data_IF_699291813561
#
_entry.id   IF_699291813561
#
_cell.length_a   1.000
_cell.length_b   1.000
_cell.length_c   1.000
_cell.angle_alpha   90.00
_cell.angle_beta   90.00
_cell.angle_gamma   90.00
#
_symmetry.space_group_name_H-M   'P 1'
#
loop_
_entity.id
_entity.type
_entity.pdbx_description
1 polymer ?
#
# COMPACT_ATOMS: atom_id res chain seq x y z
N UNK A 1 -5.24 12.05 -20.16
CA UNK A 1 -6.38 12.45 -19.41
C UNK A 1 -7.60 12.83 -20.35
N UNK A 2 -8.74 11.73 -20.44
CA UNK A 2 -9.80 12.21 -21.39
C UNK A 2 -10.60 11.56 -20.68
N UNK A 3 -12.05 12.45 -20.42
CA UNK A 3 -13.26 12.38 -19.99
C UNK A 3 -13.74 12.45 -18.70
N UNK A 4 -13.17 11.76 -17.57
CA UNK A 4 -13.51 11.21 -16.32
C UNK A 4 -13.82 12.27 -15.27
N UNK A 5 -13.20 13.22 -14.93
CA UNK A 5 -13.20 14.05 -13.74
C UNK A 5 -13.14 13.58 -12.59
N UNK A 6 -13.13 14.31 -11.86
CA UNK A 6 -12.97 13.60 -9.76
C UNK A 6 -14.23 12.71 -9.67
N UNK A 7 -15.04 13.00 -10.53
CA UNK A 7 -16.09 12.00 -9.92
C UNK A 7 -16.11 10.32 -10.70
N UNK A 8 -15.89 10.13 -11.54
CA UNK A 8 -15.72 9.27 -12.74
C UNK A 8 -14.45 8.09 -11.61
N UNK A 9 -13.59 9.18 -11.21
CA UNK A 9 -12.44 7.90 -10.00
C UNK A 9 -13.10 7.98 -9.05
N UNK A 10 -13.77 8.87 -8.13
CA UNK A 10 -14.65 8.49 -6.84
C UNK A 10 -15.34 7.25 -7.56
N UNK A 11 -16.04 6.83 -8.18
CA UNK A 11 -17.06 5.59 -8.67
C UNK A 11 -16.02 4.83 -8.97
N UNK A 12 -15.12 4.67 -9.29
CA UNK A 12 -14.09 3.52 -10.11
C UNK A 12 -13.31 3.03 -8.88
N UNK A 13 -13.20 3.75 -7.71
CA UNK A 13 -12.41 3.74 -6.29
C UNK A 13 -13.47 2.62 -5.35
N UNK A 14 -14.57 3.61 -5.89
CA UNK A 14 -15.73 2.37 -4.72
C UNK A 14 -16.08 1.13 -5.17
N UNK A 15 -15.93 1.19 -6.50
CA UNK A 15 -16.52 -0.25 -7.17
C UNK A 15 -14.75 -1.48 -6.81
N UNK A 16 -13.60 -0.74 -7.21
CA UNK A 16 -12.25 -1.38 -6.61
C UNK A 16 -12.51 -1.89 -5.27
N UNK A 17 -12.62 -0.77 -4.42
CA UNK A 17 -12.42 -1.37 -3.16
C UNK A 17 -13.66 -2.57 -2.67
N UNK A 18 -14.78 -2.43 -3.22
CA UNK A 18 -15.81 -3.47 -3.07
C UNK A 18 -15.10 -5.20 -3.48
N UNK A 19 -14.42 -4.76 -4.38
CA UNK A 19 -14.11 -5.98 -5.17
C UNK A 19 -12.88 -6.57 -4.42
N UNK A 20 -11.58 -5.71 -4.21
CA UNK A 20 -10.85 -5.58 -3.02
C UNK A 20 -11.04 -6.59 -2.18
N UNK A 21 -11.74 -5.94 -1.45
CA UNK A 21 -12.80 -6.28 0.23
C UNK A 21 -12.78 -8.02 -0.45
N UNK A 22 -14.25 -8.11 -1.07
CA UNK A 22 -14.44 -9.58 -1.06
C UNK A 22 -13.10 -10.35 -1.49
N UNK A 23 -12.06 -10.20 -2.80
CA UNK A 23 -11.27 -11.06 -2.48
C UNK A 23 -10.58 -11.14 -1.75
N UNK A 24 -9.97 -9.91 -0.84
CA UNK A 24 -9.23 -10.69 0.68
C UNK A 24 -9.84 -11.12 1.40
N UNK A 25 -11.10 -11.03 1.73
CA UNK A 25 -11.85 -12.09 2.40
C UNK A 25 -11.80 -13.41 1.72
N UNK A 26 -11.71 -13.46 0.34
CA UNK A 26 -11.96 -15.46 0.21
C UNK A 26 -10.58 -15.64 0.24
N UNK A 27 -9.08 -14.76 -0.18
CA UNK A 27 -8.07 -15.32 0.31
C UNK A 27 -7.50 -15.55 1.57
N UNK A 28 -8.05 -14.68 2.29
CA UNK A 28 -7.61 -15.11 4.02
C UNK A 28 -8.79 -16.17 4.59
N UNK A 29 -9.46 -16.33 3.86
CA UNK A 29 -10.57 -17.80 4.03
C UNK A 29 -9.74 -19.08 3.87
N UNK A 30 -9.14 -19.05 2.53
CA UNK A 30 -8.36 -20.02 1.78
C UNK A 30 -7.09 -20.11 2.42
N UNK A 31 -6.44 -18.77 2.63
CA UNK A 31 -5.09 -18.90 4.02
C UNK A 31 -5.32 -19.67 4.95
N UNK A 32 -6.48 -19.36 6.04
CA UNK A 32 -6.74 -19.89 7.10
C UNK A 32 -6.92 -21.39 6.57
N UNK A 33 -7.81 -21.81 5.72
CA UNK A 33 -7.63 -23.22 5.11
C UNK A 33 -6.31 -24.24 5.07
N UNK A 34 -5.23 -23.34 4.50
CA UNK A 34 -3.99 -23.89 4.39
C UNK A 34 -3.09 -24.20 5.56
N UNK A 35 -3.11 -22.86 6.04
CA UNK A 35 -2.43 -22.84 7.71
C UNK A 35 -3.54 -22.68 8.73
N UNK A 36 -4.14 -23.29 9.62
CA UNK A 36 -5.17 -22.91 10.79
C UNK A 36 -4.63 -22.21 11.43
N UNK A 37 -5.22 -20.64 12.53
CA UNK A 37 -4.87 -20.21 13.45
C UNK A 37 -3.28 -20.55 14.34
N UNK A 38 -3.84 -21.60 15.07
CA UNK A 38 -3.09 -22.93 16.17
C UNK A 38 -1.55 -23.02 15.19
N UNK A 39 -1.92 -23.38 14.12
CA UNK A 39 -0.61 -24.00 12.93
C UNK A 39 0.13 -22.61 12.95
N UNK A 40 -0.65 -21.70 12.52
CA UNK A 40 0.41 -20.15 12.15
C UNK A 40 1.04 -19.59 13.75
N UNK A 41 0.51 -19.39 14.86
CA UNK A 41 1.30 -19.26 16.10
C UNK A 41 1.99 -20.23 16.04
N UNK A 42 2.08 -21.89 15.94
CA UNK A 42 3.92 -22.48 16.30
C UNK A 42 4.64 -22.66 15.03
N UNK A 43 4.02 -22.31 13.67
CA UNK A 43 4.88 -22.56 12.51
C UNK A 43 5.58 -21.21 12.58
N UNK A 44 4.79 -19.89 12.52
CA UNK A 44 5.34 -18.73 12.56
C UNK A 44 7.39 -18.20 12.78
N UNK A 45 6.91 -18.61 14.65
CA UNK A 45 8.69 -18.59 14.77
C UNK A 45 9.72 -19.67 14.34
N UNK A 46 9.37 -20.78 13.13
CA UNK A 46 10.20 -22.01 13.13
C UNK A 46 10.56 -21.16 11.71
N UNK A 47 9.55 -19.67 10.65
CA UNK A 47 9.38 -19.80 9.61
C UNK A 47 11.22 -18.72 9.27
N UNK A 48 12.26 -19.45 9.31
CA UNK A 48 13.50 -19.55 9.14
C UNK A 48 13.89 -19.99 7.83
N UNK A 49 14.53 -18.71 6.88
CA UNK A 49 15.16 -19.41 5.20
C UNK A 49 16.30 -20.08 5.15
N UNK A 50 16.20 -21.00 4.72
CA UNK A 50 17.03 -21.86 4.84
C UNK A 50 18.76 -21.52 4.90
N UNK A 51 19.00 -20.26 3.76
CA UNK A 51 20.12 -19.33 3.79
C UNK A 51 20.40 -18.92 5.18
N UNK A 52 19.39 -18.16 5.70
CA UNK A 52 19.99 -17.81 7.41
C UNK A 52 20.78 -19.17 7.91
N UNK A 53 20.23 -20.30 8.05
CA UNK A 53 20.22 -21.63 8.47
C UNK A 53 22.56 -22.12 8.43
N UNK A 54 22.24 -21.79 6.86
CA UNK A 54 23.41 -22.16 6.27
C UNK A 54 24.61 -20.49 6.56
N UNK A 55 23.96 -19.82 6.64
CA UNK A 55 24.65 -18.80 7.17
C UNK A 55 25.17 -18.40 8.74
N UNK A 56 25.16 -19.07 9.82
CA UNK A 56 25.35 -18.77 10.66
C UNK A 56 25.69 -17.61 11.33
N UNK A 57 25.77 -16.77 10.91
CA UNK A 57 26.47 -15.49 11.28
C UNK A 57 25.49 -14.06 11.07
N UNK A 58 24.35 -14.40 10.47
CA UNK A 58 23.45 -13.86 10.56
C UNK A 58 21.89 -13.64 11.65
N UNK A 59 21.40 -12.19 11.61
CA UNK A 59 20.17 -12.55 12.68
C UNK A 59 19.11 -12.37 11.68
N UNK A 60 19.34 -11.54 10.49
CA UNK A 60 18.68 -11.25 9.40
C UNK A 60 17.79 -12.52 8.99
N UNK A 61 16.37 -12.24 8.46
CA UNK A 61 15.31 -13.11 8.61
C UNK A 61 14.84 -14.22 9.55
N UNK A 62 15.25 -13.75 10.50
CA UNK A 62 14.76 -14.54 11.77
C UNK A 62 13.15 -13.87 12.30
N UNK A 63 12.12 -14.38 12.54
CA UNK A 63 11.01 -14.37 12.66
C UNK A 63 11.17 -13.78 14.45
N UNK A 64 10.40 -12.60 14.80
CA UNK A 64 10.89 -12.11 16.01
C UNK A 64 10.01 -12.45 17.06
N UNK A 65 10.18 -13.01 18.69
CA UNK A 65 9.15 -13.30 19.29
C UNK A 65 8.09 -12.90 20.06
N UNK A 66 8.35 -11.17 19.67
CA UNK A 66 7.25 -10.58 19.46
C UNK A 66 6.22 -10.57 18.63
N UNK A 67 6.15 -11.22 17.47
CA UNK A 67 5.63 -10.56 16.22
C UNK A 67 3.54 -10.50 16.47
N UNK A 68 3.87 -11.46 17.57
CA UNK A 68 1.96 -11.59 18.08
C UNK A 68 1.43 -10.22 18.59
N UNK A 69 2.24 -9.41 19.20
CA UNK A 69 2.30 -8.42 20.38
C UNK A 69 2.00 -6.83 20.03
N UNK A 70 0.65 -6.81 19.71
CA UNK A 70 0.36 -5.50 19.08
C UNK A 70 1.12 -4.03 19.75
N UNK A 71 1.27 -4.09 20.99
CA UNK A 71 2.23 -3.09 21.78
C UNK A 71 3.84 -4.17 22.09
N UNK A 72 4.59 -3.39 21.32
CA UNK A 72 6.14 -3.88 21.57
C UNK A 72 6.92 -3.15 22.82
N UNK A 73 8.01 -3.68 23.12
CA UNK A 73 8.91 -3.41 24.04
C UNK A 73 9.05 -1.96 23.89
N UNK A 74 8.73 -0.73 24.69
CA UNK A 74 9.00 0.53 24.86
C UNK A 74 10.07 1.07 24.00
N UNK A 75 11.45 0.60 24.74
CA UNK A 75 12.69 0.64 24.22
C UNK A 75 13.44 0.06 22.71
N UNK A 76 13.49 -1.11 22.98
CA UNK A 76 14.23 -2.07 22.28
C UNK A 76 13.62 -2.61 20.86
N UNK A 77 12.54 -2.39 20.84
CA UNK A 77 11.53 -2.66 19.95
C UNK A 77 11.54 -2.11 18.74
N UNK A 78 11.77 -2.14 17.00
CA UNK A 78 11.85 -1.35 15.95
C UNK A 78 10.67 -0.46 15.89
N UNK A 79 9.32 -0.74 16.65
CA UNK A 79 8.48 0.00 16.74
C UNK A 79 8.00 -0.51 18.13
N UNK A 80 8.61 0.85 19.23
CA UNK A 80 8.16 1.21 20.46
C UNK A 80 7.11 1.64 20.12
N UNK A 81 5.79 1.00 21.49
CA UNK A 81 4.84 1.36 21.86
C UNK A 81 4.53 2.78 22.01
N UNK A 82 5.07 3.99 22.87
CA UNK A 82 5.26 5.26 23.06
C UNK A 82 5.61 5.87 21.65
N UNK A 83 6.17 5.07 20.92
CA UNK A 83 6.30 5.76 19.64
C UNK A 83 5.11 5.70 18.47
N UNK A 84 4.80 4.07 18.78
CA UNK A 84 3.69 3.79 18.06
C UNK A 84 1.95 5.12 18.20
N UNK A 85 2.09 5.38 20.02
CA UNK A 85 0.46 5.76 20.31
C UNK A 85 0.91 7.73 19.97
N UNK A 86 2.25 8.49 20.54
CA UNK A 86 2.24 9.71 20.44
C UNK A 86 2.76 9.71 18.75
N UNK A 87 4.01 9.19 18.44
CA UNK A 87 4.37 9.59 17.10
C UNK A 87 3.00 8.87 15.92
N UNK A 88 2.74 7.89 15.41
CA UNK A 88 1.82 7.54 14.28
C UNK A 88 0.51 7.99 14.72
N UNK A 89 0.31 8.83 15.87
CA UNK A 89 -0.72 9.55 16.18
C UNK A 89 -0.79 11.05 15.54
N UNK A 90 -0.02 11.15 15.59
CA UNK A 90 0.60 12.87 15.10
C UNK A 90 0.63 12.53 13.11
N UNK A 91 1.11 11.49 12.97
CA UNK A 91 1.71 11.13 11.39
C UNK A 91 0.50 11.06 10.76
N UNK A 92 -0.51 10.23 11.63
CA UNK A 92 -2.26 9.84 11.03
C UNK A 92 -2.76 11.47 11.10
N UNK A 93 -2.92 11.96 12.39
CA UNK A 93 -3.56 13.48 12.13
C UNK A 93 -2.97 14.15 10.64
N UNK A 94 -1.89 14.69 10.01
CA UNK A 94 -1.42 15.19 8.79
C UNK A 94 -2.05 14.12 7.47
N UNK A 95 -1.93 12.75 7.65
CA UNK A 95 -2.16 12.33 6.74
C UNK A 95 -3.89 12.46 6.56
N UNK A 96 -4.59 12.30 7.62
CA UNK A 96 -6.05 12.28 7.27
C UNK A 96 -6.53 13.74 7.37
N UNK A 97 -5.70 14.82 8.02
CA UNK A 97 -6.36 16.27 7.76
C UNK A 97 -5.36 16.91 7.35
N UNK A 98 -4.62 16.98 6.07
CA UNK A 98 -3.77 17.38 5.46
C UNK A 98 -3.48 17.26 4.20
N UNK A 99 -3.20 15.63 3.83
CA UNK A 99 -3.39 15.16 2.85
C UNK A 99 -4.41 15.87 1.85
N UNK A 100 -3.93 16.29 0.59
CA UNK A 100 -5.04 16.89 -0.23
C UNK A 100 -5.34 16.09 -0.82
N UNK A 101 -5.76 14.69 -1.55
CA UNK A 101 -5.96 13.89 -1.74
C UNK A 101 -7.68 13.53 -1.27
N UNK A 102 -7.15 13.27 0.12
CA UNK A 102 -8.73 13.08 1.20
C UNK A 102 -9.58 13.64 1.81
N UNK A 103 -8.54 15.46 1.91
CA UNK A 103 -9.38 16.50 1.86
C UNK A 103 -9.89 17.07 0.58
N UNK A 104 -9.84 16.78 -0.42
CA UNK A 104 -10.67 16.96 -1.54
C UNK A 104 -11.87 16.04 -1.91
N UNK A 105 -11.95 14.51 -0.97
CA UNK A 105 -12.80 13.73 -1.38
C UNK A 105 -13.80 14.20 -0.11
N UNK A 106 -13.46 14.84 0.94
CA UNK A 106 -14.14 15.13 1.69
C UNK A 106 -15.01 16.49 1.70
N UNK A 107 -14.48 17.20 0.97
CA UNK A 107 -14.84 19.07 0.72
C UNK A 107 -15.89 18.40 -0.99
N UNK A 108 -15.68 17.40 -1.62
CA UNK A 108 -16.66 16.77 -2.74
C UNK A 108 -17.47 15.98 -1.89
N UNK A 109 -18.13 15.68 -0.74
CA UNK A 109 -19.57 15.23 -0.17
C UNK A 109 -20.52 16.14 -0.44
N UNK A 110 -21.79 15.19 -0.80
CA UNK A 110 -23.07 16.27 -0.87
C UNK A 110 -23.52 17.16 0.27
N UNK A 111 -23.19 16.84 1.63
CA UNK A 111 -23.32 17.44 2.63
C UNK A 111 -22.02 17.23 4.09
N UNK A 112 -22.07 18.09 5.40
CA UNK A 112 -20.75 17.49 6.05
C UNK A 112 -21.49 16.47 7.11
N UNK A 113 -22.55 16.07 7.25
CA UNK A 113 -23.39 15.01 6.98
C UNK A 113 -23.15 13.84 6.53
N UNK A 114 -22.71 13.48 5.27
CA UNK A 114 -22.15 12.80 4.83
C UNK A 114 -21.19 12.24 4.78
N UNK A 115 -19.63 13.54 4.70
CA UNK A 115 -18.87 14.15 5.34
C UNK A 115 -18.03 12.72 6.88
N UNK A 116 -18.92 13.38 7.33
CA UNK A 116 -19.02 12.85 8.82
C UNK A 116 -18.96 11.34 8.86
N UNK A 117 -20.24 11.08 8.57
CA UNK A 117 -20.42 9.49 8.40
C UNK A 117 -19.60 8.75 7.59
N UNK A 118 -19.43 9.23 6.16
CA UNK A 118 -17.76 8.63 5.29
C UNK A 118 -16.63 8.58 6.36
N UNK A 119 -16.64 9.39 7.25
CA UNK A 119 -14.97 9.34 8.14
C UNK A 119 -15.48 7.88 9.45
N UNK A 120 -16.28 8.21 10.00
CA UNK A 120 -16.82 7.17 10.75
C UNK A 120 -16.95 6.05 10.23
N UNK A 121 -17.51 5.79 8.94
CA UNK A 121 -17.84 4.69 8.38
C UNK A 121 -16.27 3.66 7.87
N UNK A 122 -15.41 5.13 7.57
CA UNK A 122 -13.99 4.81 6.86
C UNK A 122 -13.14 3.83 8.49
N UNK A 123 -13.06 5.05 9.43
CA UNK A 123 -12.50 4.41 10.61
C UNK A 123 -12.57 3.16 10.86
N UNK A 124 -14.12 2.58 10.79
CA UNK A 124 -14.22 1.84 10.88
C UNK A 124 -14.49 0.18 9.96
N UNK A 125 -13.80 0.87 8.54
CA UNK A 125 -13.50 -0.31 7.57
C UNK A 125 -11.81 -0.18 7.86
N UNK A 126 -11.11 0.68 8.49
CA UNK A 126 -10.00 0.62 9.10
C UNK A 126 -9.10 -0.54 9.93
N UNK A 127 -10.23 -1.00 10.49
CA UNK A 127 -10.10 -2.25 11.22
C UNK A 127 -9.37 -3.28 10.55
N UNK A 128 -10.76 -3.96 9.62
CA UNK A 128 -10.31 -4.94 8.27
C UNK A 128 -8.95 -5.30 7.83
N UNK A 129 -7.75 -4.47 7.46
CA UNK A 129 -6.80 -4.78 7.16
C UNK A 129 -6.02 -5.76 8.15
N UNK A 130 -6.01 -5.47 9.41
CA UNK A 130 -5.60 -6.13 10.10
C UNK A 130 -5.46 -7.61 9.90
N UNK A 131 -6.96 -8.20 9.77
CA UNK A 131 -8.01 -9.35 9.80
C UNK A 131 -7.11 -9.61 8.16
N UNK A 132 -7.25 -8.93 7.24
CA UNK A 132 -7.23 -9.46 5.70
C UNK A 132 -5.79 -9.52 5.04
N UNK A 133 -4.97 -8.74 5.75
CA UNK A 133 -3.86 -8.38 4.69
C UNK A 133 -2.35 -8.68 5.60
N UNK A 134 -2.41 -8.76 6.74
CA UNK A 134 -1.44 -8.65 7.92
C UNK A 134 -1.71 -10.51 8.09
N UNK A 135 -2.84 -10.73 8.54
CA UNK A 135 -2.68 -12.33 9.04
C UNK A 135 -2.30 -13.12 7.57
N UNK A 136 -2.65 -12.93 6.25
CA UNK A 136 -2.39 -13.47 5.19
C UNK A 136 -0.96 -13.44 5.16
N UNK A 137 -0.26 -12.27 4.83
CA UNK A 137 1.25 -12.02 5.09
C UNK A 137 1.91 -12.68 6.03
N UNK A 138 1.79 -12.79 7.09
CA UNK A 138 1.93 -13.72 8.22
C UNK A 138 1.84 -15.53 7.84
N UNK A 139 0.96 -15.44 7.35
CA UNK A 139 0.35 -17.19 6.47
C UNK A 139 1.73 -17.43 4.96
N UNK A 140 1.46 -16.10 4.52
CA UNK A 140 2.60 -16.02 3.15
C UNK A 140 4.00 -16.18 3.49
N UNK A 141 4.51 -15.75 4.46
CA UNK A 141 6.05 -16.06 5.11
C UNK A 141 5.99 -17.50 5.69
N UNK A 142 5.28 -18.27 6.18
CA UNK A 142 5.28 -19.60 6.42
C UNK A 142 4.93 -20.83 5.48
N UNK A 143 4.34 -20.07 4.49
CA UNK A 143 4.09 -21.04 3.26
C UNK A 143 5.40 -21.03 2.37
N UNK A 144 5.82 -19.58 2.41
CA UNK A 144 7.19 -18.93 1.59
C UNK A 144 8.04 -18.87 1.92
N UNK A 145 8.49 -19.12 2.88
CA UNK A 145 10.08 -18.61 3.72
C UNK A 145 10.39 -18.61 3.12
N UNK A 146 11.60 -18.96 1.97
CA UNK A 146 12.83 -19.33 1.49
C UNK A 146 12.65 -17.84 0.02
N UNK A 147 11.52 -17.99 -0.49
CA UNK A 147 11.11 -16.76 -1.28
C UNK A 147 10.66 -15.52 -0.50
N UNK A 148 9.97 -15.08 0.47
CA UNK A 148 9.39 -13.90 1.42
C UNK A 148 10.45 -13.06 2.21
N UNK A 149 11.17 -14.39 2.35
CA UNK A 149 12.51 -14.10 4.20
C UNK A 149 13.64 -13.82 3.58
N UNK A 150 13.71 -13.85 2.04
CA UNK A 150 15.21 -14.40 1.40
C UNK A 150 15.99 -13.29 2.63
N UNK A 151 17.62 -13.60 2.64
CA UNK A 151 18.69 -12.93 3.27
C UNK A 151 19.84 -12.58 2.02
N UNK A 152 19.75 -13.58 1.48
CA UNK A 152 21.08 -13.45 0.28
C UNK A 152 20.47 -12.53 -1.25
N UNK A 153 21.56 -11.75 -1.42
CA UNK A 153 20.90 -10.77 -2.72
C UNK A 153 20.63 -11.08 -3.70
N UNK A 154 21.58 -12.47 -3.74
CA UNK A 154 21.31 -13.25 -5.06
C UNK A 154 20.36 -13.93 -5.39
N UNK A 155 19.76 -14.52 -4.48
CA UNK A 155 18.46 -15.51 -3.67
C UNK A 155 17.29 -14.43 -4.09
N UNK A 156 17.43 -13.21 -3.84
CA UNK A 156 16.14 -12.51 -3.48
C UNK A 156 16.57 -11.84 -4.48
N UNK A 157 17.12 -11.48 -5.63
CA UNK A 157 17.40 -10.66 -6.74
C UNK A 157 16.51 -11.80 -7.77
N UNK A 158 16.88 -13.24 -7.69
CA UNK A 158 15.99 -14.09 -8.59
C UNK A 158 14.26 -14.59 -8.26
N UNK A 159 14.30 -14.27 -6.85
CA UNK A 159 12.82 -14.48 -6.82
C UNK A 159 11.99 -12.87 -6.89
N UNK A 160 12.30 -11.70 -6.35
CA UNK A 160 11.46 -10.67 -6.45
C UNK A 160 12.42 -8.89 -6.65
N UNK A 161 13.87 -9.44 -7.68
CA UNK A 161 14.31 -8.66 -8.47
C UNK A 161 14.54 -7.41 -7.16
N UNK A 162 14.64 -7.68 -5.97
CA UNK A 162 15.45 -6.54 -4.56
C UNK A 162 15.84 -7.25 -3.80
N UNK A 163 17.62 -6.41 -3.80
CA UNK A 163 18.63 -6.93 -2.86
C UNK A 163 18.39 -6.98 -1.71
N UNK A 164 16.97 -5.80 -1.36
CA UNK A 164 17.35 -5.64 0.56
C UNK A 164 15.62 -6.72 0.63
N UNK A 165 15.64 -7.07 -0.11
CA UNK A 165 14.85 -8.54 0.71
C UNK A 165 13.20 -8.25 -0.12
N UNK A 166 12.37 -9.43 -0.16
CA UNK A 166 10.99 -9.66 -0.55
C UNK A 166 10.11 -9.90 -0.08
N UNK A 167 10.13 -9.09 1.28
CA UNK A 167 9.04 -8.42 2.31
C UNK A 167 7.25 -8.31 1.71
N UNK A 168 7.69 -7.57 0.46
CA UNK A 168 6.98 -6.46 -0.24
C UNK A 168 6.15 -7.58 -0.86
N UNK A 169 6.39 -8.49 -1.49
CA UNK A 169 6.10 -9.63 -2.34
C UNK A 169 4.74 -10.72 -1.59
N UNK A 170 5.06 -10.66 -0.64
CA UNK A 170 4.39 -11.58 0.56
C UNK A 170 3.05 -12.09 -0.19
N UNK A 171 1.87 -10.80 -0.08
CA UNK A 171 0.94 -10.98 -0.19
C UNK A 171 0.62 -11.46 -1.78
N UNK A 172 1.04 -10.51 -2.76
CA UNK A 172 0.86 -11.19 -3.93
C UNK A 172 1.40 -12.28 -4.11
N UNK A 173 2.58 -13.21 -4.02
CA UNK A 173 2.57 -13.83 -4.11
C UNK A 173 1.95 -15.56 -3.17
N UNK A 174 1.35 -14.91 -2.47
CA UNK A 174 0.01 -16.00 -1.54
C UNK A 174 -1.02 -15.43 -2.38
N UNK A 175 -1.63 -14.67 -3.40
CA UNK A 175 -2.92 -14.38 -4.03
C UNK A 175 -2.58 -15.09 -5.16
N UNK A 176 -1.49 -15.22 -6.19
CA UNK A 176 -0.85 -16.45 -7.27
C UNK A 176 -0.73 -17.52 -6.66
N UNK A 177 -0.34 -18.39 -5.63
CA UNK A 177 -0.04 -19.71 -5.14
C UNK A 177 -1.46 -20.19 -4.70
N UNK A 178 -2.29 -19.35 -3.62
CA UNK A 178 -3.92 -19.58 -2.97
C UNK A 178 -5.06 -19.49 -3.67
N UNK A 179 -5.04 -18.45 -4.64
CA UNK A 179 -6.70 -18.51 -5.18
C UNK A 179 -6.39 -18.97 -6.30
N UNK A 180 -7.75 -19.78 -6.47
CA UNK A 180 -8.57 -20.85 -8.22
C UNK A 180 -7.82 -19.43 -8.64
N UNK A 181 -7.91 -20.21 -10.36
CA UNK A 181 -7.87 -19.85 -11.63
C UNK A 181 -9.23 -18.81 -11.80
N UNK A 182 -8.85 -17.42 -12.82
CA UNK A 182 -9.71 -16.61 -12.45
C UNK A 182 -10.12 -15.40 -10.95
N UNK A 183 -10.25 -16.03 -10.08
CA UNK A 183 -10.40 -14.90 -9.04
C UNK A 183 -8.82 -14.39 -9.02
N UNK A 184 -7.80 -15.02 -9.17
CA UNK A 184 -6.21 -14.80 -9.38
C UNK A 184 -6.11 -13.50 -10.26
N UNK A 185 -6.68 -13.58 -11.49
CA UNK A 185 -6.33 -12.84 -12.49
C UNK A 185 -7.14 -11.16 -12.08
N UNK A 186 -8.46 -11.82 -11.18
CA UNK A 186 -9.15 -10.55 -11.29
C UNK A 186 -8.83 -9.53 -9.80
N UNK A 187 -7.66 -10.52 -8.80
CA UNK A 187 -7.26 -10.01 -7.78
C UNK A 187 -6.12 -9.02 -8.34
N UNK A 188 -5.62 -9.53 -9.26
CA UNK A 188 -4.19 -8.93 -9.86
C UNK A 188 -4.44 -7.53 -10.66
N UNK A 189 -5.30 -7.62 -11.62
CA UNK A 189 -6.08 -6.75 -12.10
C UNK A 189 -6.49 -5.57 -11.83
N UNK A 190 -7.37 -5.89 -10.26
CA UNK A 190 -7.87 -4.95 -9.46
C UNK A 190 -6.58 -4.05 -8.87
N UNK A 191 -5.34 -5.03 -8.60
CA UNK A 191 -4.33 -4.17 -7.66
C UNK A 191 -3.94 -3.79 -8.70
N UNK A 192 -3.36 -3.53 -9.91
CA UNK A 192 -3.10 -2.68 -10.72
C UNK A 192 -4.13 -1.28 -11.33
N UNK A 193 -5.60 -1.61 -11.21
CA UNK A 193 -6.19 -0.65 -11.42
C UNK A 193 -5.86 0.15 -10.30
N UNK A 194 -5.86 -0.08 -9.00
CA UNK A 194 -5.54 0.46 -7.96
C UNK A 194 -4.55 1.63 -7.96
N UNK A 195 -3.22 1.33 -8.51
CA UNK A 195 -1.97 1.50 -8.50
C UNK A 195 -2.45 2.95 -9.84
N UNK A 196 -2.88 2.51 -10.57
CA UNK A 196 -3.23 3.98 -11.85
C UNK A 196 -4.07 4.80 -10.93
N UNK A 197 -5.04 4.48 -10.02
CA UNK A 197 -6.09 5.08 -9.52
C UNK A 197 -5.32 5.84 -8.52
N UNK A 198 -4.31 5.30 -7.85
CA UNK A 198 -3.54 6.42 -6.65
C UNK A 198 -2.65 7.16 -7.39
N UNK A 199 -1.89 6.70 -8.52
CA UNK A 199 -1.05 7.50 -9.08
C UNK A 199 -1.91 8.70 -9.77
N UNK A 200 -3.75 8.50 -10.77
CA UNK A 200 -4.21 9.56 -10.75
C UNK A 200 -4.47 10.62 -10.24
N UNK A 201 -4.87 10.17 -8.99
CA UNK A 201 -5.07 11.25 -7.69
C UNK A 201 -3.98 11.75 -7.02
N UNK A 202 -2.56 11.05 -6.75
CA UNK A 202 -1.67 12.10 -6.44
C UNK A 202 -1.84 13.46 -7.60
N UNK A 203 -1.29 12.90 -8.73
CA UNK A 203 -1.48 13.80 -9.94
C UNK A 203 -2.33 14.52 -10.23
N UNK A 204 -3.41 14.37 -10.12
CA UNK A 204 -4.68 15.24 -9.84
C UNK A 204 -4.66 16.59 -8.94
N UNK A 205 -4.01 16.11 -7.60
CA UNK A 205 -3.79 16.75 -6.19
C UNK A 205 -3.11 17.68 -6.40
N UNK A 206 -1.61 17.22 -6.87
CA UNK A 206 -0.51 18.25 -7.06
C UNK A 206 -0.58 19.32 -8.55
N UNK A 207 -1.70 18.76 -9.13
CA UNK A 207 -2.27 19.74 -10.62
C UNK A 207 -2.95 20.85 -9.54
N UNK A 208 -4.16 20.56 -9.00
CA UNK A 208 -4.65 21.35 -7.99
C UNK A 208 -4.08 22.23 -7.51
N UNK A 209 -3.09 21.75 -6.37
CA UNK A 209 -2.22 23.10 -5.77
C UNK A 209 -1.44 24.00 -6.43
N UNK A 210 -1.22 23.53 -7.55
CA UNK A 210 -0.17 24.23 -8.75
C UNK A 210 -0.97 25.25 -9.29
N UNK A 211 -2.13 24.89 -9.70
CA UNK A 211 -3.53 25.63 -10.14
C UNK A 211 -3.87 26.23 -9.72
N UNK A 212 -4.39 25.92 -8.13
CA UNK A 212 -4.84 27.01 -7.41
C UNK A 212 -3.90 28.06 -6.34
N UNK A 213 -2.77 27.87 -5.83
CA UNK A 213 -2.22 27.85 -5.05
C UNK A 213 -1.02 28.74 -5.45
N UNK A 214 -0.43 28.24 -6.22
CA UNK A 214 0.74 28.75 -7.26
C UNK A 214 0.46 30.14 -8.60
N UNK A 215 -0.23 29.47 -9.43
CA UNK A 215 -0.86 29.62 -10.89
C UNK A 215 -1.44 31.16 -10.48
N UNK A 216 -2.46 30.88 -9.53
CA UNK A 216 -3.10 31.79 -9.24
C UNK A 216 -2.86 33.02 -8.44
N UNK A 217 -1.76 33.13 -7.79
CA UNK A 217 -1.13 33.75 -7.18
C UNK A 217 -0.68 35.06 -8.11
N UNK A 218 -0.17 33.76 -9.00
CA UNK A 218 0.74 34.69 -10.15
C UNK A 218 0.05 35.43 -11.21
N UNK A 219 -1.16 34.79 -11.33
CA UNK A 219 -1.74 35.63 -12.52
C UNK A 219 -3.07 35.35 -11.78
N UNK A 220 -3.52 36.49 -10.87
CA UNK A 220 -5.43 36.48 -10.38
C UNK A 220 -6.21 36.23 -11.52
N UNK A 221 -5.84 36.75 -12.48
CA UNK A 221 -7.33 36.95 -13.88
C UNK A 221 -7.05 36.08 -14.46
N UNK A 222 -6.73 34.45 -14.60
CA UNK A 222 -6.36 33.50 -14.77
C UNK A 222 -8.00 32.84 -15.80
N UNK A 223 -8.13 32.76 -16.96
CA UNK A 223 -9.20 31.89 -17.22
C UNK A 223 -9.68 30.52 -16.71
N UNK A 224 -10.56 29.94 -16.81
CA UNK A 224 -10.59 28.48 -16.77
C UNK A 224 -9.90 28.03 -17.70
N UNK A 225 -10.24 28.26 -19.06
CA UNK A 225 -9.40 27.36 -20.07
C UNK A 225 -7.56 27.22 -20.04
N UNK A 226 -7.24 28.35 -19.26
CA UNK A 226 -6.01 28.70 -19.19
C UNK A 226 -5.53 27.53 -18.07
N UNK A 227 -6.13 27.49 -16.71
CA UNK A 227 -6.10 26.67 -15.78
C UNK A 227 -6.21 25.04 -15.90
N UNK A 228 -7.31 24.46 -16.76
CA UNK A 228 -7.11 23.49 -17.44
C UNK A 228 -5.83 22.83 -18.57
N UNK A 229 -4.94 24.09 -19.14
CA UNK A 229 -3.78 23.78 -20.28
C UNK A 229 -2.67 23.43 -18.93
N UNK A 230 -2.67 24.59 -17.50
CA UNK A 230 -1.56 25.17 -16.96
C UNK A 230 -1.88 23.48 -16.08
N UNK A 231 -2.82 23.18 -15.34
CA UNK A 231 -3.05 21.78 -15.01
C UNK A 231 -2.38 20.69 -15.88
N UNK A 232 -2.97 20.58 -17.17
CA UNK A 232 -2.42 19.23 -17.95
C UNK A 232 -0.79 19.02 -18.10
N UNK A 233 -0.20 20.53 -18.28
CA UNK A 233 0.99 20.45 -18.27
C UNK A 233 1.72 20.03 -17.81
N UNK A 234 1.74 20.47 -16.47
CA UNK A 234 2.32 20.41 -14.79
C UNK A 234 1.85 18.56 -15.00
N UNK A 235 0.68 18.11 -15.09
CA UNK A 235 0.56 16.59 -14.27
C UNK A 235 1.46 16.04 -15.51
N UNK A 236 1.90 15.96 -16.83
CA UNK A 236 2.67 15.52 -17.66
C UNK A 236 3.89 16.59 -17.59
N UNK A 237 4.51 16.69 -17.14
CA UNK A 237 5.97 17.50 -16.81
C UNK A 237 6.27 16.40 -15.46
N UNK A 238 5.18 16.42 -14.25
CA UNK A 238 5.87 15.16 -12.84
C UNK A 238 5.80 14.18 -13.34
N UNK A 239 5.01 13.82 -14.32
CA UNK A 239 5.04 12.38 -14.87
C UNK A 239 6.38 12.03 -15.46
N UNK A 240 6.79 12.39 -16.36
CA UNK A 240 8.36 12.52 -17.02
C UNK A 240 9.09 12.51 -16.15
N UNK A 241 9.25 13.47 -15.33
CA UNK A 241 10.47 13.46 -13.67
C UNK A 241 10.20 12.13 -13.28
N UNK A 242 8.91 11.49 -12.65
CA UNK A 242 9.36 10.82 -11.84
C UNK A 242 9.32 9.57 -12.42
N UNK A 243 8.82 9.38 -14.15
CA UNK A 243 9.52 7.87 -15.01
C UNK A 243 10.95 8.33 -15.26
N UNK A 244 11.91 9.37 -15.29
CA UNK A 244 13.33 9.38 -15.06
C UNK A 244 13.80 9.06 -14.03
N UNK A 245 13.06 9.76 -13.07
CA UNK A 245 14.06 9.13 -11.70
C UNK A 245 13.60 7.38 -11.23
N UNK A 246 12.49 6.94 -11.65
CA UNK A 246 12.25 5.50 -11.25
C UNK A 246 13.29 4.66 -12.25
N UNK A 247 13.38 5.55 -13.59
CA UNK A 247 14.59 4.57 -14.70
C UNK A 247 15.97 4.69 -13.80
N UNK A 248 16.20 5.60 -13.48
CA UNK A 248 17.96 5.72 -12.87
C UNK A 248 17.88 4.85 -11.78
N UNK A 249 16.54 5.15 -10.69
CA UNK A 249 16.85 3.91 -9.55
C UNK A 249 16.36 2.29 -10.66
N UNK A 250 16.03 1.93 -11.22
CA UNK A 250 15.92 0.63 -11.73
C UNK A 250 17.56 0.08 -12.44
N UNK A 251 17.96 1.47 -12.86
CA UNK A 251 19.07 1.42 -13.58
C UNK A 251 20.51 1.47 -12.29
N UNK A 252 20.35 1.88 -11.05
CA UNK A 252 21.12 1.45 -9.84
C UNK A 252 21.10 0.14 -9.36
N UNK A 253 20.00 -0.55 -9.20
CA UNK A 253 19.86 -1.85 -8.81
C UNK A 253 20.24 -2.82 -9.66
N UNK A 254 20.72 -2.28 -11.51
CA UNK A 254 21.58 -3.20 -12.23
C UNK A 254 23.13 -3.59 -11.61
N UNK A 255 23.83 -2.55 -11.30
CA UNK A 255 24.94 -2.33 -11.04
C UNK A 255 25.40 -2.64 -9.54
#
# INVERSE_FOLDING_TARGET
MSSGGLAAVIYTDAAQTVIMLIGAFILMILSLQRVSWRELQLMYPQAIPTSTLTWANTSCGIPREDAFHMFRHPVTGDLPWPGMVFGITVSAVWYWCTDQVIVQRALAAKSVGHAKGACIFAAFLKVLPMFLIVIPGMISRVLFTDSVACVDPDDCMRECQSETGCTNVAYPKLVVNVMPTGLKGLMLAVVMSGLMSSLTSIFNSSSTIFTIDIWKRIRPNAKETEMMVVGRYRTCRTLCVNCMFASVEFSAHKE
#
